data_IF_567839839328
#
_entry.id   IF_567839839328
#
_cell.length_a   1.000
_cell.length_b   1.000
_cell.length_c   1.000
_cell.angle_alpha   90.00
_cell.angle_beta   90.00
_cell.angle_gamma   90.00
#
_symmetry.space_group_name_H-M   'P 1'
#
loop_
_entity.id
_entity.type
_entity.pdbx_description
1 polymer ?
#
# COMPACT_ATOMS: atom_id res chain seq x y z
N UNK A 1 -10.68 -15.36 30.87
CA UNK A 1 -9.20 -16.05 29.88
C UNK A 1 -10.37 -17.57 29.06
N UNK A 2 -10.31 -16.49 27.98
CA UNK A 2 -10.87 -17.83 26.74
C UNK A 2 -9.64 -18.18 26.40
N UNK A 3 -9.66 -19.36 25.97
CA UNK A 3 -8.35 -20.06 25.37
C UNK A 3 -7.86 -19.75 23.52
N UNK A 4 -7.52 -19.14 23.61
CA UNK A 4 -6.58 -19.03 21.88
C UNK A 4 -7.60 -20.32 21.16
N UNK A 5 -8.30 -19.70 20.10
CA UNK A 5 -8.77 -20.90 19.09
C UNK A 5 -7.85 -20.89 18.00
N UNK A 6 -6.65 -21.86 18.57
CA UNK A 6 -5.62 -22.26 17.46
C UNK A 6 -6.47 -23.12 16.37
N UNK A 7 -6.54 -22.59 15.35
CA UNK A 7 -7.55 -22.60 14.17
C UNK A 7 -6.30 -24.50 13.69
N UNK A 8 -7.30 -25.36 14.06
CA UNK A 8 -7.03 -26.12 13.20
C UNK A 8 -7.70 -26.66 11.84
N UNK A 9 -6.92 -26.26 10.90
CA UNK A 9 -6.88 -26.25 9.55
C UNK A 9 -6.33 -27.92 9.25
N UNK A 10 -7.43 -28.65 8.92
CA UNK A 10 -6.80 -29.99 8.64
C UNK A 10 -5.73 -30.03 7.83
N UNK A 11 -4.54 -30.04 7.72
CA UNK A 11 -3.68 -30.28 6.32
C UNK A 11 -3.26 -31.21 5.57
N UNK A 12 -4.80 -32.04 5.53
CA UNK A 12 -5.25 -32.89 4.25
C UNK A 12 -5.13 -31.87 2.66
N UNK A 13 -3.35 -31.83 2.46
CA UNK A 13 -3.25 -32.10 1.26
C UNK A 13 -1.81 -31.06 1.13
N UNK A 14 -1.03 -31.46 0.60
CA UNK A 14 0.37 -30.68 -0.15
C UNK A 14 -0.37 -29.35 -1.23
N UNK A 15 -0.72 -28.34 -0.52
CA UNK A 15 -0.73 -27.36 -0.89
C UNK A 15 0.23 -26.33 -0.91
N UNK A 16 1.34 -26.32 -1.79
CA UNK A 16 2.44 -25.80 -1.29
C UNK A 16 2.08 -24.01 -1.13
N UNK A 17 1.97 -23.47 -0.16
CA UNK A 17 1.94 -21.91 0.12
C UNK A 17 3.13 -21.62 -0.18
N UNK A 18 3.18 -19.99 -0.96
CA UNK A 18 3.69 -19.58 -1.84
C UNK A 18 4.71 -19.00 -0.21
N UNK A 19 5.94 -19.13 -0.11
CA UNK A 19 6.46 -17.84 0.92
C UNK A 19 6.48 -16.57 0.37
N UNK A 20 6.54 -15.45 1.09
CA UNK A 20 6.73 -14.36 0.91
C UNK A 20 7.72 -13.68 -0.26
N UNK A 21 9.08 -14.36 0.10
CA UNK A 21 9.90 -14.28 -0.99
C UNK A 21 9.78 -14.36 -2.79
N UNK A 22 9.23 -15.61 -2.79
CA UNK A 22 8.38 -16.14 -3.83
C UNK A 22 7.14 -15.25 -4.35
N UNK A 23 6.43 -14.77 -3.63
CA UNK A 23 5.11 -13.82 -4.04
C UNK A 23 5.14 -12.98 -4.74
N UNK A 24 6.95 -12.40 -4.08
CA UNK A 24 7.43 -10.50 -3.96
C UNK A 24 8.18 -10.81 -5.77
N UNK A 25 8.88 -11.98 -5.80
CA UNK A 25 9.09 -12.33 -7.52
C UNK A 25 8.46 -12.66 -8.50
N UNK A 26 7.43 -12.95 -8.21
CA UNK A 26 6.00 -13.31 -9.67
C UNK A 26 5.62 -12.10 -9.39
N UNK A 27 5.30 -11.40 -8.26
CA UNK A 27 4.20 -9.91 -8.54
C UNK A 27 5.29 -8.73 -9.65
N UNK A 28 7.13 -9.01 -9.04
CA UNK A 28 7.92 -7.91 -9.47
C UNK A 28 7.73 -8.30 -11.28
N UNK A 29 7.78 -9.57 -11.48
CA UNK A 29 7.81 -10.22 -12.80
C UNK A 29 6.86 -10.11 -13.38
N UNK A 30 5.32 -10.15 -13.33
CA UNK A 30 4.00 -9.18 -13.75
C UNK A 30 4.23 -8.08 -13.54
N UNK A 31 5.03 -7.45 -12.76
CA UNK A 31 4.26 -5.78 -12.80
C UNK A 31 6.10 -5.38 -14.21
N UNK A 32 6.99 -5.81 -14.03
CA UNK A 32 7.68 -5.81 -15.19
C UNK A 32 7.28 -5.93 -16.46
N UNK A 33 6.71 -6.89 -16.73
CA UNK A 33 6.07 -6.97 -18.32
C UNK A 33 4.44 -5.99 -18.55
N UNK A 34 4.22 -5.18 -17.89
CA UNK A 34 3.52 -4.25 -17.54
C UNK A 34 3.76 -3.03 -19.15
N UNK A 35 3.52 -3.07 -20.36
CA UNK A 35 3.55 -2.07 -21.42
C UNK A 35 2.61 -0.79 -20.81
N UNK A 36 3.15 0.57 -20.60
CA UNK A 36 2.09 1.27 -20.37
C UNK A 36 2.72 2.47 -21.75
N UNK A 37 2.71 1.48 -23.03
CA UNK A 37 2.84 2.04 -24.22
C UNK A 37 2.21 3.52 -24.97
N UNK A 38 1.14 3.92 -24.36
CA UNK A 38 0.15 4.70 -24.33
C UNK A 38 0.18 6.16 -24.92
N UNK A 39 -0.31 6.81 -25.77
CA UNK A 39 -0.24 8.25 -26.50
C UNK A 39 -0.84 8.73 -25.59
N UNK A 40 -0.38 9.99 -24.92
CA UNK A 40 1.00 10.90 -25.50
C UNK A 40 1.43 10.65 -24.21
N UNK A 41 3.25 10.41 -24.90
CA UNK A 41 4.30 9.51 -24.01
C UNK A 41 4.46 10.57 -22.98
N UNK A 42 3.93 11.82 -22.39
CA UNK A 42 4.42 12.52 -21.51
C UNK A 42 3.47 12.18 -20.35
N UNK A 43 2.21 11.70 -19.91
CA UNK A 43 1.10 11.36 -19.55
C UNK A 43 1.90 9.69 -18.89
N UNK A 44 2.48 8.77 -19.85
CA UNK A 44 2.77 7.13 -19.71
C UNK A 44 4.13 7.12 -19.18
N UNK A 45 5.12 7.78 -19.24
CA UNK A 45 6.35 7.94 -18.94
C UNK A 45 6.82 7.97 -17.56
N UNK A 46 6.32 9.21 -16.33
CA UNK A 46 6.22 9.09 -15.05
C UNK A 46 5.16 7.94 -14.63
N UNK A 47 4.40 7.45 -15.13
CA UNK A 47 4.07 6.12 -14.72
C UNK A 47 5.09 4.91 -14.43
N UNK A 48 5.96 4.71 -15.66
CA UNK A 48 6.75 3.33 -16.31
C UNK A 48 7.95 3.75 -14.93
N UNK A 49 8.01 5.12 -14.89
CA UNK A 49 9.40 5.38 -14.15
C UNK A 49 9.14 4.73 -12.53
N UNK A 50 7.71 5.08 -12.33
CA UNK A 50 7.73 5.12 -10.57
C UNK A 50 7.81 3.87 -10.00
N UNK A 51 7.20 2.77 -11.09
CA UNK A 51 6.84 1.59 -11.16
C UNK A 51 8.41 1.11 -11.22
N UNK A 52 8.96 1.04 -12.39
CA UNK A 52 10.06 0.79 -12.37
C UNK A 52 11.17 1.35 -10.86
N UNK A 53 10.84 2.31 -10.25
CA UNK A 53 11.54 2.25 -8.96
C UNK A 53 11.74 1.11 -7.97
N UNK A 54 10.82 0.03 -8.37
CA UNK A 54 11.09 -1.04 -7.27
C UNK A 54 10.76 -0.94 -6.08
N UNK A 55 11.06 -1.13 -4.76
CA UNK A 55 10.35 -1.39 -3.76
C UNK A 55 9.74 -2.81 -2.95
N UNK A 56 9.47 -3.10 -1.65
CA UNK A 56 9.08 -3.52 -1.33
C UNK A 56 7.68 -4.75 -1.12
N UNK A 57 6.87 -4.33 -2.10
CA UNK A 57 5.90 -4.72 -2.47
C UNK A 57 4.76 -4.58 -1.63
N UNK A 58 4.91 -4.56 -0.43
CA UNK A 58 4.49 -5.27 0.75
C UNK A 58 2.61 -5.75 0.21
N UNK A 59 2.10 -4.53 -0.21
CA UNK A 59 0.66 -5.27 -0.03
C UNK A 59 0.29 -5.62 -1.16
N UNK A 60 1.09 -5.79 -2.34
CA UNK A 60 0.37 -7.05 -3.16
C UNK A 60 0.78 -8.52 -2.90
N UNK A 61 1.77 -8.14 -1.87
CA UNK A 61 2.15 -9.67 -1.90
C UNK A 61 1.35 -10.23 -0.42
N UNK A 62 0.85 -8.99 0.47
CA UNK A 62 -0.18 -9.46 1.32
C UNK A 62 -1.72 -10.04 1.07
N UNK A 63 -1.90 -9.40 -0.20
CA UNK A 63 -3.13 -9.65 -1.21
C UNK A 63 -3.23 -11.19 -1.88
N UNK A 64 -1.45 -11.50 -2.08
CA UNK A 64 -1.39 -12.76 -2.87
C UNK A 64 -1.36 -13.81 -1.47
N UNK A 65 -0.81 -13.78 -0.54
CA UNK A 65 -0.27 -14.42 0.89
C UNK A 65 -1.54 -14.76 1.32
N UNK A 66 -3.09 -13.62 1.50
CA UNK A 66 -4.27 -13.99 2.02
C UNK A 66 -5.03 -14.67 1.07
N UNK A 67 -5.11 -14.36 -0.37
CA UNK A 67 -5.58 -15.19 -1.49
C UNK A 67 -4.97 -16.69 -1.54
N UNK A 68 -3.92 -17.39 -1.18
CA UNK A 68 -3.25 -18.41 -0.93
C UNK A 68 -3.39 -19.15 0.20
N UNK A 69 -3.95 -18.80 1.29
CA UNK A 69 -4.56 -18.97 1.84
C UNK A 69 -5.56 -20.63 1.75
N UNK A 70 -6.33 -19.80 0.63
CA UNK A 70 -7.82 -20.65 0.14
C UNK A 70 -7.70 -21.10 -1.17
N UNK A 71 -6.86 -20.62 -2.08
CA UNK A 71 -6.52 -20.85 -3.64
C UNK A 71 -4.79 -21.51 -3.93
N UNK A 72 -4.88 -22.46 -4.79
CA UNK A 72 -3.31 -22.39 -5.00
C UNK A 72 -2.67 -21.48 -6.22
N UNK A 73 -3.72 -21.20 -7.39
CA UNK A 73 -3.65 -20.41 -8.87
C UNK A 73 -3.83 -18.99 -8.10
N UNK A 74 -2.34 -18.56 -7.47
CA UNK A 74 -2.66 -17.26 -7.54
C UNK A 74 -2.13 -16.31 -8.70
N UNK A 75 -2.18 -16.50 -10.06
CA UNK A 75 -2.23 -15.59 -11.25
C UNK A 75 -3.51 -15.23 -11.34
N UNK A 76 -4.70 -15.63 -11.03
CA UNK A 76 -5.61 -15.51 -11.10
C UNK A 76 -5.69 -14.01 -10.36
N UNK A 77 -5.37 -13.00 -9.69
CA UNK A 77 -5.67 -12.12 -8.68
C UNK A 77 -4.21 -11.16 -8.82
N UNK A 78 -3.58 -11.27 -9.87
CA UNK A 78 -1.86 -10.58 -10.09
C UNK A 78 -2.50 -9.26 -10.31
N UNK A 79 -3.65 -9.35 -11.50
CA UNK A 79 -4.55 -7.65 -11.93
C UNK A 79 -4.67 -6.98 -10.71
N UNK A 80 -5.94 -7.62 -9.73
CA UNK A 80 -5.76 -7.07 -8.17
C UNK A 80 -5.25 -6.47 -7.68
N UNK A 81 -3.88 -7.38 -7.63
CA UNK A 81 -2.78 -6.91 -6.75
C UNK A 81 -1.98 -5.93 -7.25
N UNK A 82 -1.67 -6.23 -8.72
CA UNK A 82 -1.20 -4.82 -9.31
C UNK A 82 -1.84 -3.79 -9.46
N UNK A 83 -3.23 -3.65 -8.77
CA UNK A 83 -4.19 -2.62 -8.91
C UNK A 83 -3.74 -1.79 -7.29
N UNK A 84 -3.38 -2.75 -6.64
CA UNK A 84 -2.91 -2.27 -4.97
C UNK A 84 -1.80 -1.66 -5.20
N UNK A 85 -0.72 -1.59 -6.25
CA UNK A 85 0.61 -1.22 -5.94
C UNK A 85 0.24 -0.08 -7.04
N UNK A 86 -0.13 -0.27 -8.36
CA UNK A 86 -0.53 0.99 -8.76
C UNK A 86 -0.69 2.37 -7.98
N UNK A 87 -1.84 1.61 -6.91
CA UNK A 87 -2.54 2.60 -6.03
C UNK A 87 -1.61 3.43 -4.94
N UNK A 88 -0.96 2.40 -4.55
CA UNK A 88 0.25 2.98 -3.70
C UNK A 88 0.86 3.62 -4.21
N UNK A 89 1.69 3.58 -5.37
CA UNK A 89 2.30 4.24 -6.15
C UNK A 89 2.01 5.27 -7.04
N UNK A 90 1.05 5.46 -6.76
CA UNK A 90 0.12 6.83 -7.09
C UNK A 90 -0.38 7.77 -5.96
N UNK A 91 -0.20 7.45 -4.70
CA UNK A 91 -0.43 7.80 -3.62
C UNK A 91 1.11 8.34 -2.93
N UNK A 92 2.28 7.99 -3.16
CA UNK A 92 3.50 8.31 -3.28
C UNK A 92 4.45 9.37 -4.15
N UNK A 93 3.60 9.07 -4.92
CA UNK A 93 3.61 10.14 -6.14
C UNK A 93 3.28 11.61 -6.04
N UNK A 94 1.90 11.63 -5.34
CA UNK A 94 1.34 13.11 -4.76
C UNK A 94 1.75 13.43 -3.77
N UNK A 95 2.12 12.89 -2.78
CA UNK A 95 3.08 12.77 -1.32
C UNK A 95 4.04 13.46 -1.50
N UNK A 96 5.03 13.14 -2.86
CA UNK A 96 5.94 13.34 -3.00
C UNK A 96 6.10 15.15 -3.51
N UNK A 97 4.90 15.05 -4.39
CA UNK A 97 4.94 16.36 -4.91
C UNK A 97 4.53 17.57 -3.79
N UNK A 98 3.50 17.24 -2.92
CA UNK A 98 3.17 17.54 -1.42
C UNK A 98 4.05 18.17 -0.72
N UNK A 99 4.75 17.26 -0.54
CA UNK A 99 6.04 17.73 0.31
C UNK A 99 7.68 18.11 -0.13
N UNK A 100 6.81 18.04 -1.47
CA UNK A 100 8.24 19.12 -2.17
C UNK A 100 9.56 17.79 -2.18
N UNK A 101 9.50 17.11 -2.03
CA UNK A 101 11.08 15.91 -1.65
C UNK A 101 11.37 15.74 -3.20
N UNK A 102 12.77 15.33 -2.88
CA UNK A 102 13.83 15.89 -3.93
C UNK A 102 13.79 14.42 -4.69
N UNK A 103 13.81 13.26 -3.72
CA UNK A 103 13.99 11.80 -3.68
C UNK A 103 13.18 10.78 -2.83
N UNK A 104 13.00 10.03 -3.86
CA UNK A 104 12.21 8.67 -3.63
C UNK A 104 13.04 7.40 -4.00
N UNK A 105 13.68 6.83 -2.71
CA UNK A 105 14.12 5.18 -3.30
C UNK A 105 15.45 5.54 -4.19
N UNK A 106 15.85 6.42 -3.61
CA UNK A 106 17.47 6.82 -4.23
C UNK A 106 17.57 7.50 -5.77
N UNK A 107 16.29 7.85 -6.44
CA UNK A 107 16.18 8.07 -7.40
C UNK A 107 15.26 10.02 -7.29
N UNK A 108 15.62 10.17 -8.03
CA UNK A 108 14.46 11.96 -8.34
C UNK A 108 13.38 11.64 -8.32
N UNK A 109 12.16 12.60 -7.90
CA UNK A 109 10.86 12.37 -7.91
C UNK A 109 10.63 12.80 -9.09
N UNK A 110 9.41 12.35 -9.51
CA UNK A 110 8.39 13.04 -11.02
C UNK A 110 8.45 14.57 -11.31
N UNK A 111 7.91 15.47 -10.41
CA UNK A 111 7.91 16.62 -9.96
C UNK A 111 9.25 17.40 -10.29
N UNK A 112 10.39 16.60 -10.07
CA UNK A 112 11.76 17.49 -10.27
C UNK A 112 12.98 16.32 -11.68
N UNK A 113 12.48 15.41 -12.45
CA UNK A 113 12.32 14.65 -13.45
C UNK A 113 11.45 15.41 -14.62
N UNK A 114 10.70 15.75 -14.48
CA UNK A 114 9.74 16.29 -15.13
C UNK A 114 9.35 17.64 -14.89
N UNK A 115 7.53 17.67 -14.52
CA UNK A 115 7.69 19.13 -13.62
C UNK A 115 5.99 18.84 -13.04
N UNK A 116 5.25 19.78 -11.78
CA UNK A 116 4.37 19.58 -11.16
C UNK A 116 3.01 19.15 -11.82
N UNK A 117 2.98 19.60 -12.96
CA UNK A 117 1.76 18.83 -13.90
C UNK A 117 1.81 17.37 -14.66
N UNK A 118 3.14 17.54 -15.00
CA UNK A 118 3.25 15.66 -15.21
C UNK A 118 3.36 15.41 -13.51
N UNK A 119 3.64 15.36 -12.99
CA UNK A 119 3.29 14.71 -11.63
C UNK A 119 1.73 14.84 -11.10
N UNK A 120 0.73 15.93 -11.41
CA UNK A 120 -0.28 15.34 -10.78
C UNK A 120 -1.20 14.53 -11.99
N UNK A 121 -0.92 14.70 -13.34
CA UNK A 121 -2.01 14.33 -14.25
C UNK A 121 -1.04 12.96 -14.51
N UNK A 122 0.13 12.27 -14.20
CA UNK A 122 0.32 10.98 -14.39
C UNK A 122 -0.08 9.83 -12.76
N UNK A 123 -0.12 11.00 -11.51
CA UNK A 123 -0.87 10.35 -10.52
C UNK A 123 -2.31 9.95 -10.89
N UNK A 124 -3.18 11.15 -11.29
CA UNK A 124 -4.33 10.50 -11.82
C UNK A 124 -4.62 9.74 -12.91
N UNK A 125 -3.85 9.78 -13.90
CA UNK A 125 -3.47 8.43 -14.72
C UNK A 125 -3.28 6.99 -13.96
N UNK A 126 -2.51 7.47 -12.77
CA UNK A 126 -2.33 6.04 -11.79
C UNK A 126 -3.57 5.38 -11.38
N UNK A 127 -4.08 6.25 -10.79
CA UNK A 127 -5.55 6.06 -10.00
C UNK A 127 -6.52 5.68 -10.93
N UNK A 128 -6.93 6.16 -12.24
CA UNK A 128 -7.75 5.30 -12.99
C UNK A 128 -7.35 3.85 -13.22
N UNK A 129 -6.08 3.75 -14.14
CA UNK A 129 -5.49 2.67 -14.06
C UNK A 129 -5.52 1.67 -12.89
N UNK A 130 -5.37 2.34 -11.48
CA UNK A 130 -5.45 1.09 -10.32
C UNK A 130 -6.62 0.71 -10.43
N UNK A 131 -8.06 1.53 -10.39
CA UNK A 131 -9.23 0.83 -10.71
C UNK A 131 -9.45 0.09 -11.76
N UNK A 132 -8.90 0.18 -12.63
CA UNK A 132 -9.31 -0.77 -14.21
C UNK A 132 -7.97 -1.94 -13.61
N UNK A 133 -7.37 -2.05 -13.20
CA UNK A 133 -6.98 -3.19 -12.96
C UNK A 133 -7.40 -4.31 -11.23
N UNK A 134 -8.23 -3.46 -10.35
CA UNK A 134 -8.94 -4.17 -9.70
C UNK A 134 -9.97 -4.71 -9.86
N UNK A 135 -10.90 -4.06 -11.24
CA UNK A 135 -12.21 -4.27 -11.72
C UNK A 135 -11.75 -5.40 -12.36
N UNK A 136 -10.83 -5.99 -12.93
CA UNK A 136 -10.57 -7.69 -13.58
C UNK A 136 -10.26 -8.60 -12.66
N UNK A 137 -10.24 -8.40 -11.03
CA UNK A 137 -11.34 -9.27 -10.20
C UNK A 137 -13.10 -10.30 -10.93
N UNK A 138 -12.52 -11.20 -10.32
CA UNK A 138 -13.91 -12.23 -10.46
C UNK A 138 -15.30 -11.19 -10.87
N UNK A 139 -15.88 -11.46 -11.56
CA UNK A 139 -17.25 -10.61 -11.59
C UNK A 139 -18.17 -10.34 -10.52
N UNK A 140 -18.12 -11.70 -9.97
CA UNK A 140 -19.06 -11.93 -8.62
C UNK A 140 -18.37 -11.31 -7.27
N UNK A 141 -17.38 -10.96 -7.38
CA UNK A 141 -16.66 -10.29 -6.49
C UNK A 141 -16.32 -8.76 -6.92
N UNK A 142 -16.81 -8.47 -7.92
CA UNK A 142 -16.67 -6.93 -8.61
C UNK A 142 -17.10 -6.09 -7.57
N UNK A 143 -18.48 -5.83 -7.51
CA UNK A 143 -19.15 -4.65 -6.54
C UNK A 143 -18.61 -5.01 -5.05
N UNK A 144 -18.35 -5.96 -4.45
CA UNK A 144 -18.00 -5.59 -2.90
C UNK A 144 -16.43 -5.57 -3.19
N UNK A 145 -15.18 -6.04 -3.95
CA UNK A 145 -13.78 -5.24 -3.60
C UNK A 145 -13.87 -4.05 -4.33
N UNK A 146 -15.03 -3.81 -4.98
CA UNK A 146 -14.86 -2.19 -5.46
C UNK A 146 -15.69 -1.34 -4.25
N UNK A 147 -16.24 -1.62 -3.51
CA UNK A 147 -17.03 -0.97 -2.63
C UNK A 147 -15.68 -0.80 -1.70
N UNK A 148 -15.26 -1.64 -1.11
CA UNK A 148 -13.60 -1.98 -0.04
C UNK A 148 -12.67 -1.03 -0.90
N UNK A 149 -12.47 -1.18 -1.82
CA UNK A 149 -11.36 -0.75 -2.53
C UNK A 149 -11.59 1.17 -2.40
N UNK A 150 -13.10 1.45 -2.76
CA UNK A 150 -12.82 2.80 -3.13
C UNK A 150 -12.96 3.51 -1.42
N UNK A 151 -13.90 2.70 -0.69
CA UNK A 151 -14.07 3.18 0.62
C UNK A 151 -12.11 3.70 1.32
N UNK A 152 -11.63 2.60 1.20
CA UNK A 152 -10.30 2.82 1.98
C UNK A 152 -9.41 3.89 0.81
N UNK A 153 -9.41 3.89 -0.92
CA UNK A 153 -8.69 5.42 -1.54
C UNK A 153 -9.30 5.99 -0.59
N UNK A 154 -10.82 6.86 -0.77
CA UNK A 154 -11.29 8.29 0.49
C UNK A 154 -10.39 7.88 2.08
N UNK A 155 -10.51 7.28 2.85
CA UNK A 155 -9.80 7.06 3.92
C UNK A 155 -8.39 7.43 3.98
N UNK A 156 -7.74 7.22 2.98
CA UNK A 156 -6.19 7.35 2.60
C UNK A 156 -6.09 9.14 2.20
N UNK A 157 -7.07 9.72 1.24
CA UNK A 157 -7.04 11.11 1.26
C UNK A 157 -7.31 11.43 1.89
N UNK A 158 -8.36 11.47 3.26
CA UNK A 158 -8.50 11.87 4.63
C UNK A 158 -7.46 11.99 5.23
N UNK A 159 -6.13 10.62 5.74
CA UNK A 159 -5.34 10.71 6.22
C UNK A 159 -4.15 11.29 5.83
N UNK A 160 -4.35 11.60 4.89
CA UNK A 160 -3.40 12.71 3.92
C UNK A 160 -3.59 14.07 4.19
N UNK A 161 -5.01 14.21 4.38
CA UNK A 161 -5.27 15.55 5.06
C UNK A 161 -5.15 16.04 5.98
N UNK A 162 -5.33 14.86 7.09
CA UNK A 162 -5.19 15.17 8.09
C UNK A 162 -3.03 15.30 8.79
N UNK A 163 -2.53 14.75 7.79
CA UNK A 163 -1.01 14.82 7.64
C UNK A 163 -0.55 16.00 7.59
N UNK A 164 -1.26 16.65 6.68
CA UNK A 164 -1.09 18.03 6.27
C UNK A 164 -1.42 19.13 7.40
N UNK A 165 -2.76 18.97 7.70
CA UNK A 165 -3.48 19.83 8.90
C UNK A 165 -2.14 19.98 10.16
N UNK A 166 -1.75 18.63 10.82
CA UNK A 166 -1.11 18.56 11.76
C UNK A 166 0.22 19.51 11.91
N UNK A 167 1.01 19.56 10.32
CA UNK A 167 1.78 20.39 10.23
C UNK A 167 2.06 21.56 10.70
N UNK A 168 0.46 22.16 10.78
CA UNK A 168 0.13 23.30 11.44
C UNK A 168 -0.22 23.68 12.67
N UNK A 169 -0.32 22.51 13.10
CA UNK A 169 -0.81 22.45 14.45
C UNK A 169 0.27 22.35 15.39
N UNK A 170 -0.09 22.31 17.42
CA UNK A 170 0.62 22.49 18.63
C UNK A 170 0.43 21.88 19.44
N UNK A 171 -1.11 21.35 18.69
CA UNK A 171 -1.77 20.73 20.16
C UNK A 171 -2.33 19.48 19.41
N UNK A 172 -1.99 18.40 18.59
CA UNK A 172 -2.06 17.38 17.91
C UNK A 172 -2.18 16.36 19.05
N UNK A 173 -3.11 15.53 19.18
CA UNK A 173 -2.82 14.39 20.40
C UNK A 173 -2.59 12.95 19.85
N UNK A 174 -1.97 12.53 20.67
CA UNK A 174 -1.94 10.65 20.18
C UNK A 174 -2.72 9.77 19.47
N UNK A 175 -4.00 10.44 19.89
CA UNK A 175 -5.20 9.09 19.48
C UNK A 175 -5.52 10.10 18.41
N UNK A 176 -5.07 11.31 17.92
CA UNK A 176 -5.63 11.73 16.64
C UNK A 176 -4.32 11.89 15.64
N UNK A 177 -3.09 11.25 15.91
CA UNK A 177 -2.15 11.20 15.44
C UNK A 177 -2.20 9.52 14.98
N UNK A 178 -2.40 8.40 16.25
CA UNK A 178 -3.07 7.14 15.31
C UNK A 178 -4.20 7.12 14.49
N UNK A 179 -5.12 7.72 14.64
CA UNK A 179 -6.38 7.97 13.67
C UNK A 179 -5.50 8.61 12.42
N UNK A 180 -5.19 9.13 12.47
CA UNK A 180 -4.17 9.90 11.15
C UNK A 180 -3.39 8.54 10.26
N UNK A 181 -2.59 7.85 11.07
CA UNK A 181 -1.66 6.81 10.38
C UNK A 181 -2.62 5.57 10.28
N UNK A 182 -3.83 4.87 10.83
CA UNK A 182 -4.59 4.17 10.59
C UNK A 182 -5.25 4.70 8.90
N UNK A 183 -5.82 5.88 9.14
CA UNK A 183 -6.63 6.05 7.63
C UNK A 183 -4.83 6.30 6.70
N UNK A 184 -3.79 7.16 6.85
CA UNK A 184 -3.31 7.48 5.77
C UNK A 184 -2.42 5.66 5.27
N UNK A 185 -2.27 4.74 5.98
CA UNK A 185 -1.24 3.43 5.82
C UNK A 185 -1.78 2.38 6.32
N UNK A 186 -2.58 2.55 7.32
CA UNK A 186 -3.06 0.71 7.80
C UNK A 186 -3.89 0.49 7.04
N UNK A 187 -4.84 1.51 6.71
CA UNK A 187 -6.10 0.94 5.50
C UNK A 187 -6.08 -0.22 4.18
N UNK A 188 -4.94 0.37 3.81
CA UNK A 188 -4.57 -0.48 2.41
C UNK A 188 -3.79 -1.33 2.86
N UNK A 189 -3.20 -1.84 3.86
CA UNK A 189 -2.76 -2.91 4.44
C UNK A 189 -3.61 -3.86 4.43
N UNK A 190 -4.50 -3.37 5.22
CA UNK A 190 -6.02 -4.30 5.79
C UNK A 190 -6.76 -4.22 4.70
N UNK A 191 -7.09 -3.82 3.83
CA UNK A 191 -7.93 -3.86 2.43
C UNK A 191 -7.19 -4.67 1.72
N UNK A 192 -5.97 -4.74 1.27
CA UNK A 192 -5.00 -5.38 0.61
C UNK A 192 -5.24 -7.36 1.08
N UNK A 193 -5.41 -7.64 2.58
CA UNK A 193 -5.60 -8.63 3.27
C UNK A 193 -6.93 -9.33 2.95
N UNK A 194 -7.78 -8.56 3.52
CA UNK A 194 -9.10 -8.74 3.07
C UNK A 194 -9.85 -8.73 1.58
N UNK A 195 -9.65 -8.37 0.84
CA UNK A 195 -9.41 -8.41 -0.61
C UNK A 195 -9.50 -9.42 -0.76
N UNK A 196 -8.14 -10.14 -0.95
CA UNK A 196 -6.81 -11.23 -1.39
C UNK A 196 -7.84 -12.44 -0.60
N UNK A 197 -8.18 -11.92 0.36
CA UNK A 197 -9.17 -13.48 1.50
C UNK A 197 -10.55 -13.40 0.52
N UNK A 198 -10.84 -12.78 0.56
CA UNK A 198 -12.65 -13.14 -0.91
C UNK A 198 -12.40 -13.29 -1.75
N UNK A 199 -11.65 -12.88 -2.49
CA UNK A 199 -11.10 -13.08 -4.14
C UNK A 199 -10.97 -14.55 -3.86
N UNK A 200 -10.07 -15.32 -2.85
CA UNK A 200 -10.12 -16.61 -2.32
C UNK A 200 -10.80 -17.77 -1.80
N UNK A 201 -12.24 -17.31 -1.64
CA UNK A 201 -13.30 -18.02 -0.91
C UNK A 201 -13.50 -17.74 0.11
N UNK A 202 -12.91 -17.20 1.08
CA UNK A 202 -12.68 -16.68 2.76
C UNK A 202 -14.07 -16.45 2.71
N UNK A 203 -14.87 -16.90 4.04
CA UNK A 203 -15.67 -16.64 4.69
C UNK A 203 -15.54 -14.90 5.05
N UNK A 204 -16.70 -14.44 5.18
CA UNK A 204 -16.64 -12.76 5.31
C UNK A 204 -15.76 -12.49 7.09
N UNK A 205 -16.20 -13.42 8.04
CA UNK A 205 -15.65 -13.64 8.98
C UNK A 205 -14.24 -13.38 9.21
N UNK A 206 -13.64 -14.47 8.31
CA UNK A 206 -12.00 -14.33 8.18
C UNK A 206 -11.64 -13.52 7.58
N UNK A 207 -12.57 -12.99 6.31
CA UNK A 207 -11.81 -12.00 5.65
C UNK A 207 -11.94 -10.62 6.63
N UNK A 208 -12.93 -10.34 7.62
CA UNK A 208 -12.92 -9.57 8.99
C UNK A 208 -11.23 -9.62 9.75
N UNK A 209 -11.48 -10.93 10.00
CA UNK A 209 -10.63 -10.96 10.84
C UNK A 209 -8.78 -10.52 10.18
N UNK A 210 -8.56 -11.11 8.79
CA UNK A 210 -7.37 -10.41 8.41
C UNK A 210 -7.68 -9.17 7.82
N UNK A 211 -8.54 -8.57 7.89
CA UNK A 211 -8.95 -7.02 8.10
C UNK A 211 -8.33 -6.27 9.01
N UNK A 212 -8.79 -6.34 10.33
CA UNK A 212 -8.46 -6.14 11.71
C UNK A 212 -6.68 -6.67 11.84
N UNK A 213 -6.18 -8.07 11.32
CA UNK A 213 -4.85 -8.15 11.36
C UNK A 213 -4.04 -6.84 10.65
N UNK A 214 -4.60 -6.98 9.24
CA UNK A 214 -3.91 -5.59 8.30
C UNK A 214 -3.99 -4.43 9.31
N UNK A 215 -5.07 -4.10 9.47
CA UNK A 215 -5.21 -2.58 10.38
C UNK A 215 -3.91 -2.57 11.54
N UNK A 216 -3.85 -3.62 12.19
CA UNK A 216 -3.07 -3.62 13.58
C UNK A 216 -1.84 -3.51 13.19
N UNK A 217 -0.78 -4.64 11.68
CA UNK A 217 -0.11 -3.97 11.37
C UNK A 217 0.38 -3.35 10.82
N UNK A 218 -0.65 -2.71 9.98
CA UNK A 218 -0.04 -1.26 9.64
C UNK A 218 0.01 0.16 10.99
N UNK A 219 -0.97 0.51 11.67
CA UNK A 219 -0.42 1.00 13.22
C UNK A 219 1.25 0.75 13.45
N UNK A 220 1.41 -0.90 13.61
CA UNK A 220 2.64 -1.24 14.11
C UNK A 220 4.10 -1.08 13.49
N UNK A 221 3.36 -1.10 12.47
CA UNK A 221 4.48 -0.80 10.75
C UNK A 221 4.84 0.97 10.87
N UNK A 222 3.64 1.51 11.27
CA UNK A 222 4.16 2.93 11.12
C UNK A 222 4.71 3.65 12.00
N UNK A 223 4.79 3.02 13.74
CA UNK A 223 5.17 3.36 14.75
C UNK A 223 6.41 3.18 14.88
N UNK A 224 6.65 1.83 13.78
CA UNK A 224 8.36 1.43 13.62
C UNK A 224 9.09 2.32 12.81
N UNK A 225 8.46 2.67 12.01
CA UNK A 225 9.03 3.68 11.15
C UNK A 225 9.32 5.40 11.43
N UNK A 226 8.36 5.43 12.26
CA UNK A 226 8.61 6.86 13.17
C UNK A 226 10.00 6.90 14.26
N UNK A 227 10.19 5.60 14.94
CA UNK A 227 10.83 5.01 16.01
C UNK A 227 12.30 5.11 15.00
N UNK A 228 12.21 4.52 13.92
CA UNK A 228 13.90 4.40 12.61
C UNK A 228 13.90 5.18 12.90
N UNK A 229 13.08 6.24 12.20
CA UNK A 229 13.46 7.66 11.78
C UNK A 229 14.34 8.69 13.02
N UNK A 230 13.70 7.98 14.23
CA UNK A 230 14.72 9.03 15.09
C UNK A 230 15.72 8.21 15.82
N UNK A 231 15.86 6.82 16.24
CA UNK A 231 16.65 6.01 16.43
C UNK A 231 17.26 4.85 15.92
N UNK A 232 17.09 5.00 14.57
CA UNK A 232 17.45 3.87 13.75
C UNK A 232 19.29 4.41 13.14
N UNK A 233 20.08 3.23 12.28
CA UNK A 233 21.23 3.64 11.99
C UNK A 233 20.82 3.46 10.52
N UNK A 234 21.22 4.83 9.98
CA UNK A 234 21.06 5.56 8.59
C UNK A 234 21.50 4.18 7.82
N UNK A 235 22.59 3.50 7.67
CA UNK A 235 22.98 2.36 7.37
C UNK A 235 21.84 1.41 6.70
N UNK A 236 21.20 1.05 8.23
CA UNK A 236 20.50 0.13 8.04
C UNK A 236 19.22 0.50 7.32
N UNK A 237 18.19 1.27 8.03
CA UNK A 237 17.54 2.08 7.72
C UNK A 237 17.23 2.71 5.79
N UNK A 238 18.72 3.08 5.29
CA UNK A 238 18.32 3.59 3.86
C UNK A 238 17.65 4.78 4.06
N UNK A 239 17.71 5.65 4.76
CA UNK A 239 16.62 6.72 4.71
C UNK A 239 18.08 7.97 5.81
N UNK A 240 18.25 9.18 5.72
CA UNK A 240 18.20 9.96 6.18
C UNK A 240 17.55 10.51 7.97
N UNK A 241 18.26 10.13 9.07
CA UNK A 241 17.47 9.83 10.60
C UNK A 241 17.10 11.69 10.56
N UNK A 242 15.86 11.48 11.37
CA UNK A 242 15.40 13.03 11.66
C UNK A 242 15.04 13.61 11.04
N UNK A 243 14.04 13.09 9.14
CA UNK A 243 13.94 13.70 8.34
C UNK A 243 12.27 14.20 8.93
N UNK A 244 11.99 13.27 9.69
CA UNK A 244 10.48 13.77 10.19
C UNK A 244 10.27 15.21 10.94
N UNK A 245 11.41 15.13 12.08
CA UNK A 245 11.77 16.58 12.72
C UNK A 245 11.80 17.51 11.83
N UNK A 246 12.83 17.54 10.63
CA UNK A 246 13.23 18.87 9.85
C UNK A 246 11.87 18.85 8.90
N UNK A 247 11.30 18.28 8.60
CA UNK A 247 9.83 18.61 8.23
C UNK A 247 8.56 18.95 9.29
N UNK A 248 9.41 19.12 10.50
CA UNK A 248 7.94 19.57 11.46
C UNK A 248 6.42 18.19 11.09
N UNK A 249 7.09 17.13 10.65
CA UNK A 249 6.07 15.92 11.12
C UNK A 249 6.11 15.84 12.33
N UNK A 250 4.23 15.72 12.40
CA UNK A 250 4.19 15.15 13.81
C UNK A 250 3.93 13.56 13.91
N UNK A 251 4.69 12.82 14.80
CA UNK A 251 5.41 11.62 14.78
C UNK A 251 4.95 11.13 16.44
N UNK A 252 4.30 10.12 16.45
CA UNK A 252 4.26 9.36 17.94
C UNK A 252 5.18 9.94 18.51
N UNK A 253 6.71 10.02 19.02
CA UNK A 253 7.68 10.18 19.36
C UNK A 253 7.53 11.57 19.60
N UNK A 254 7.09 12.46 18.89
CA UNK A 254 7.19 13.68 19.11
C UNK A 254 6.13 14.66 19.84
N UNK A 255 5.27 14.08 20.15
CA UNK A 255 3.84 14.52 20.58
C UNK A 255 4.21 14.16 22.13
#
# INVERSE_FOLDING_TARGET
MQPLFIIRYSLNSENAMFTASELLERINSHIAELQFTRTPQGLYAPVTYVLSMGGKRIRPVLMLMAYNLYQEDITRIFNPATGIEVYHNYTLLHDDLMDRADRRRGKETVHKVWDDNAAILSGDAMLVLAYQFMAQCPVEHLKEVMDIFSLTALEICEGQQLDMEFEHRKDVKAEEYLEMIRLKTSVLLAASLKIGALLGGASSEDAEQLYDFGMNLGVAFQLKDDFLDVYGDAAVFGKNIGGDILCNKKTYICL
#
